data_IF_673078252181
#
_entry.id   IF_673078252181
#
_cell.length_a   1.000
_cell.length_b   1.000
_cell.length_c   1.000
_cell.angle_alpha   90.00
_cell.angle_beta   90.00
_cell.angle_gamma   90.00
#
_symmetry.space_group_name_H-M   'P 1'
#
loop_
_entity.id
_entity.type
_entity.pdbx_description
1 polymer ?
#
# COMPACT_ATOMS: atom_id res chain seq x y z
N UNK A 1 -38.04 -4.14 24.76
CA UNK A 1 -38.03 -2.78 23.73
C UNK A 1 -37.06 -2.66 22.57
N UNK A 2 -36.92 -3.53 21.73
CA UNK A 2 -35.81 -3.71 20.34
C UNK A 2 -36.52 -3.18 19.00
N UNK A 3 -37.42 -1.99 19.48
CA UNK A 3 -38.13 -1.43 18.16
C UNK A 3 -37.91 0.15 18.19
N UNK A 4 -37.01 0.65 18.58
CA UNK A 4 -37.19 2.25 19.00
C UNK A 4 -35.67 2.94 18.46
N UNK A 5 -34.68 2.10 18.09
CA UNK A 5 -33.22 2.52 17.67
C UNK A 5 -33.24 2.79 15.83
N UNK A 6 -34.04 1.93 15.19
CA UNK A 6 -34.24 1.95 13.65
C UNK A 6 -34.90 3.52 13.41
N UNK A 7 -35.40 4.60 13.52
CA UNK A 7 -36.04 5.75 13.32
C UNK A 7 -34.97 6.88 13.69
N UNK A 8 -33.64 6.65 13.71
CA UNK A 8 -32.85 7.70 13.53
C UNK A 8 -32.13 7.94 12.87
N UNK A 9 -31.97 6.81 11.60
CA UNK A 9 -31.35 6.52 10.31
C UNK A 9 -31.85 7.28 8.92
N UNK A 10 -32.92 7.90 8.87
CA UNK A 10 -33.61 7.84 7.81
C UNK A 10 -34.14 9.80 7.74
N UNK A 11 -33.64 10.38 8.11
CA UNK A 11 -33.91 11.86 7.96
C UNK A 11 -32.80 12.78 7.91
N UNK A 12 -31.68 12.21 7.39
CA UNK A 12 -30.55 13.53 6.62
C UNK A 12 -30.62 13.36 4.60
N UNK A 13 -31.08 13.25 4.26
CA UNK A 13 -31.01 13.13 2.66
C UNK A 13 -32.79 14.21 2.35
N UNK A 14 -32.37 15.34 1.33
CA UNK A 14 -33.13 16.50 1.25
C UNK A 14 -33.46 17.52 1.89
N UNK A 15 -32.47 18.95 1.41
CA UNK A 15 -33.07 19.77 1.56
C UNK A 15 -31.34 20.61 0.38
N UNK A 16 -31.63 20.06 -0.99
CA UNK A 16 -32.01 21.50 -1.84
C UNK A 16 -31.64 22.75 -2.01
N UNK A 17 -30.87 23.12 -3.15
CA UNK A 17 -29.96 24.10 -3.63
C UNK A 17 -31.06 25.45 -3.42
N UNK A 18 -30.39 26.74 -2.88
CA UNK A 18 -31.10 28.06 -3.52
C UNK A 18 -29.90 28.79 -4.11
N UNK A 19 -30.21 29.14 -4.77
CA UNK A 19 -30.56 30.29 -5.57
C UNK A 19 -29.07 31.60 -5.31
N UNK A 20 -28.21 31.75 -6.47
CA UNK A 20 -28.78 33.44 -6.84
C UNK A 20 -28.15 34.35 -6.49
N UNK A 21 -26.63 35.11 -6.98
CA UNK A 21 -26.49 36.54 -6.78
C UNK A 21 -26.19 37.00 -6.19
N UNK A 22 -24.56 37.53 -6.11
CA UNK A 22 -24.00 38.71 -5.50
C UNK A 22 -22.57 39.16 -6.55
N UNK A 23 -23.16 40.59 -7.24
CA UNK A 23 -21.83 41.06 -7.89
C UNK A 23 -20.66 41.28 -7.53
N UNK A 24 -19.74 40.96 -8.30
CA UNK A 24 -18.18 41.80 -7.93
C UNK A 24 -18.21 42.85 -8.76
N UNK A 25 -17.68 44.03 -8.19
CA UNK A 25 -17.32 45.56 -8.82
C UNK A 25 -16.28 44.68 -9.81
N UNK A 26 -16.18 45.28 -11.06
CA UNK A 26 -15.20 45.15 -11.73
C UNK A 26 -14.37 46.62 -11.69
N UNK A 27 -12.99 46.66 -11.27
CA UNK A 27 -12.01 47.67 -11.34
C UNK A 27 -10.66 47.33 -11.94
N UNK A 28 -10.85 47.79 -13.10
CA UNK A 28 -9.12 47.57 -14.36
C UNK A 28 -7.88 47.27 -13.43
N UNK A 29 -7.40 46.75 -15.03
CA UNK A 29 -5.84 47.07 -15.30
C UNK A 29 -4.98 46.49 -14.63
N UNK A 30 -3.88 45.18 -15.14
CA UNK A 30 -2.98 45.63 -15.74
C UNK A 30 -2.57 44.36 -16.50
N UNK A 31 -1.75 44.45 -17.48
CA UNK A 31 -1.28 43.01 -18.30
C UNK A 31 0.31 42.91 -17.54
N UNK A 32 0.37 41.74 -17.02
CA UNK A 32 1.44 41.07 -16.92
C UNK A 32 1.63 39.67 -17.57
N UNK A 33 1.99 39.31 -18.88
CA UNK A 33 1.89 38.51 -19.29
C UNK A 33 3.27 37.76 -18.79
N UNK A 34 3.32 36.37 -18.00
CA UNK A 34 4.25 36.04 -17.15
C UNK A 34 3.67 34.65 -17.87
N UNK A 35 4.36 33.88 -18.81
CA UNK A 35 3.92 32.48 -18.90
C UNK A 35 3.70 31.53 -17.74
N UNK A 36 3.02 30.89 -17.02
CA UNK A 36 2.99 30.02 -15.92
C UNK A 36 3.18 28.74 -16.81
N UNK A 37 5.00 28.66 -17.05
CA UNK A 37 4.84 27.28 -17.64
C UNK A 37 4.56 26.61 -16.18
N UNK A 38 3.83 25.70 -16.33
CA UNK A 38 3.22 24.59 -15.30
C UNK A 38 3.98 23.27 -15.75
N UNK A 39 5.26 24.09 -14.92
CA UNK A 39 6.23 22.46 -14.11
C UNK A 39 5.14 21.60 -13.73
N UNK A 40 4.68 20.84 -14.80
CA UNK A 40 4.28 19.51 -14.04
C UNK A 40 5.16 18.88 -13.14
N UNK A 41 5.07 18.68 -11.72
CA UNK A 41 5.94 18.37 -10.99
C UNK A 41 6.01 16.58 -11.39
N UNK A 42 7.03 16.72 -11.77
CA UNK A 42 7.37 14.93 -11.69
C UNK A 42 7.56 14.17 -10.00
N UNK A 43 6.40 14.46 -9.45
CA UNK A 43 6.20 13.81 -8.62
C UNK A 43 5.32 12.69 -9.40
N UNK A 44 6.56 11.77 -10.12
CA UNK A 44 5.88 10.58 -10.56
C UNK A 44 5.37 9.49 -9.31
N UNK A 45 4.55 9.27 -9.31
CA UNK A 45 3.45 9.07 -8.40
C UNK A 45 3.99 8.09 -6.92
N UNK A 46 5.71 8.33 -6.18
CA UNK A 46 6.25 7.15 -6.00
C UNK A 46 5.67 6.26 -4.61
N UNK A 47 4.52 6.96 -4.24
CA UNK A 47 3.42 6.17 -3.71
C UNK A 47 2.59 5.03 -4.32
N UNK A 48 2.58 5.34 -5.35
CA UNK A 48 1.95 4.23 -6.47
C UNK A 48 2.48 2.94 -6.83
N UNK A 49 4.19 3.39 -6.61
CA UNK A 49 4.98 2.18 -6.82
C UNK A 49 4.97 1.05 -5.84
N UNK A 50 4.22 1.84 -4.62
CA UNK A 50 4.24 0.34 -3.40
C UNK A 50 2.78 0.55 -3.18
N UNK A 51 1.78 1.28 -3.66
CA UNK A 51 0.50 0.64 -3.44
C UNK A 51 0.27 -0.21 -4.63
N UNK A 52 0.83 -0.22 -5.67
CA UNK A 52 0.60 -0.96 -6.80
C UNK A 52 1.18 -2.21 -6.91
N UNK A 53 2.63 -2.03 -6.06
CA UNK A 53 3.44 -3.24 -6.16
C UNK A 53 2.94 -4.58 -6.10
N UNK A 54 3.08 -5.60 -6.93
CA UNK A 54 2.73 -6.94 -6.90
C UNK A 54 3.04 -7.76 -5.75
N UNK A 55 2.66 -8.32 -5.12
CA UNK A 55 2.72 -8.93 -4.01
C UNK A 55 2.76 -10.66 -5.03
N UNK A 56 3.81 -11.46 -4.05
CA UNK A 56 3.83 -13.11 -4.36
C UNK A 56 5.19 -13.38 -5.80
N UNK A 57 4.95 -13.92 -6.29
CA UNK A 57 6.47 -14.67 -6.99
C UNK A 57 6.65 -13.43 -8.74
N UNK A 58 7.26 -12.41 -8.34
CA UNK A 58 7.81 -11.66 -9.13
C UNK A 58 8.07 -12.89 -10.42
N UNK A 59 9.13 -13.69 -10.08
CA UNK A 59 9.49 -14.28 -10.89
C UNK A 59 9.77 -15.83 -10.17
N UNK A 60 10.41 -17.09 -10.86
CA UNK A 60 10.78 -18.22 -10.37
C UNK A 60 11.42 -18.22 -8.28
N UNK A 61 12.37 -17.40 -8.87
CA UNK A 61 13.37 -17.09 -7.55
C UNK A 61 12.92 -16.23 -6.74
N UNK A 62 12.06 -15.33 -6.59
CA UNK A 62 11.84 -14.33 -6.02
C UNK A 62 10.48 -14.32 -5.77
N UNK A 63 10.38 -13.84 -4.36
CA UNK A 63 8.78 -13.66 -4.07
C UNK A 63 9.00 -12.66 -3.07
N UNK A 64 7.96 -11.43 -3.28
CA UNK A 64 7.68 -9.99 -2.92
C UNK A 64 6.43 -9.54 -2.02
N UNK A 65 6.86 -8.69 -0.70
CA UNK A 65 5.91 -8.85 -0.35
C UNK A 65 5.80 -7.24 0.12
N UNK A 66 4.76 -6.46 -0.15
CA UNK A 66 4.51 -5.05 0.16
C UNK A 66 3.96 -4.74 2.39
N UNK A 67 4.84 -4.08 2.44
CA UNK A 67 4.31 -3.74 3.79
C UNK A 67 4.27 -2.37 4.15
N UNK A 68 3.70 -1.83 4.88
CA UNK A 68 3.57 -0.32 5.56
C UNK A 68 3.72 -0.04 7.18
N UNK A 69 4.45 0.57 7.60
CA UNK A 69 5.19 1.11 8.80
C UNK A 69 4.35 2.31 9.06
N UNK A 70 4.32 2.84 9.97
CA UNK A 70 4.35 4.23 10.68
C UNK A 70 5.81 4.83 10.54
N UNK A 71 6.21 6.28 10.05
CA UNK A 71 7.47 6.84 10.03
C UNK A 71 8.58 6.59 11.21
N UNK A 72 9.54 6.45 10.94
CA UNK A 72 10.48 5.95 12.36
C UNK A 72 10.50 4.49 12.87
N UNK A 73 9.94 3.71 12.04
CA UNK A 73 9.64 2.20 12.87
C UNK A 73 10.13 1.20 11.88
N UNK A 74 11.37 1.42 11.37
CA UNK A 74 11.92 0.38 10.49
C UNK A 74 12.12 -0.98 10.96
N UNK A 75 12.73 -0.92 11.97
CA UNK A 75 12.76 -2.34 12.64
C UNK A 75 11.47 -3.36 12.92
N UNK A 76 10.52 -2.40 12.93
CA UNK A 76 9.57 -3.41 12.91
C UNK A 76 9.27 -3.24 11.59
N UNK A 77 9.39 -2.82 11.11
CA UNK A 77 8.80 -3.26 9.27
C UNK A 77 9.37 -4.24 9.14
N UNK A 78 10.39 -4.50 9.14
CA UNK A 78 11.39 -5.89 9.41
C UNK A 78 10.66 -7.11 9.45
N UNK A 79 10.52 -6.71 10.71
CA UNK A 79 9.79 -8.49 11.21
C UNK A 79 7.93 -8.36 10.97
N UNK A 80 7.31 -7.51 10.70
CA UNK A 80 6.08 -7.68 10.03
C UNK A 80 6.18 -8.14 8.47
N UNK A 81 7.66 -7.83 7.64
CA UNK A 81 7.49 -7.86 6.17
C UNK A 81 8.12 -9.85 6.28
N UNK A 82 8.56 -10.46 7.30
CA UNK A 82 9.02 -11.68 7.69
C UNK A 82 7.53 -12.29 8.08
N UNK A 83 6.72 -11.44 8.99
CA UNK A 83 5.65 -12.18 9.73
C UNK A 83 4.87 -13.02 8.35
N UNK A 84 4.53 -11.82 7.48
CA UNK A 84 3.68 -11.59 6.71
C UNK A 84 4.05 -12.24 5.10
N UNK A 85 5.68 -12.60 4.57
CA UNK A 85 6.17 -13.82 4.29
C UNK A 85 5.64 -14.91 4.31
N UNK A 86 6.37 -14.90 5.73
CA UNK A 86 5.83 -17.14 5.77
C UNK A 86 4.55 -16.99 5.77
N UNK A 87 3.35 -15.94 6.09
CA UNK A 87 2.14 -16.36 5.98
C UNK A 87 1.42 -16.83 4.32
N UNK A 88 2.10 -15.79 3.54
CA UNK A 88 2.08 -16.23 2.21
C UNK A 88 2.71 -17.01 1.45
N UNK A 89 3.73 -17.84 1.56
CA UNK A 89 4.78 -18.33 0.90
C UNK A 89 3.73 -20.01 1.66
N UNK A 90 3.79 -20.24 3.02
CA UNK A 90 2.41 -20.68 3.24
C UNK A 90 0.97 -21.38 2.28
N UNK A 91 0.86 -20.28 2.20
CA UNK A 91 -0.48 -20.52 1.41
C UNK A 91 -0.25 -20.88 -0.19
N UNK A 92 1.03 -20.13 -1.01
CA UNK A 92 1.53 -20.59 -2.13
C UNK A 92 1.77 -22.25 -2.33
N UNK A 93 2.03 -22.46 -0.63
CA UNK A 93 2.02 -24.23 -0.48
C UNK A 93 0.65 -24.96 -0.90
N UNK A 94 -0.28 -24.02 -0.41
CA UNK A 94 -1.58 -24.65 -0.20
C UNK A 94 -1.98 -26.06 0.38
N UNK A 95 -2.67 -26.89 -0.49
CA UNK A 95 -2.90 -28.59 0.35
C UNK A 95 -1.56 -29.44 0.28
N UNK A 96 -0.58 -28.93 -0.24
CA UNK A 96 0.32 -30.28 -0.11
C UNK A 96 1.24 -29.22 1.07
N UNK A 97 1.25 -28.34 2.14
CA UNK A 97 1.37 -27.54 3.58
C UNK A 97 1.43 -28.89 4.53
N UNK A 98 2.84 -29.09 4.87
CA UNK A 98 2.95 -29.75 6.13
C UNK A 98 3.44 -28.72 7.80
N UNK A 99 3.49 -29.31 8.58
CA UNK A 99 3.64 -28.71 9.82
C UNK A 99 5.18 -28.37 10.02
N UNK A 100 6.30 -29.38 8.92
CA UNK A 100 7.43 -29.43 9.03
C UNK A 100 8.12 -28.24 8.45
N UNK A 101 7.11 -28.30 7.11
CA UNK A 101 7.37 -26.73 6.34
C UNK A 101 7.49 -25.50 6.84
N UNK A 102 6.82 -25.37 7.70
CA UNK A 102 6.54 -23.99 8.34
C UNK A 102 8.37 -23.40 9.05
N UNK A 103 8.72 -24.76 9.49
CA UNK A 103 10.00 -24.86 10.23
C UNK A 103 11.13 -24.14 8.58
N UNK A 104 10.66 -24.60 7.52
CA UNK A 104 11.83 -24.13 6.72
C UNK A 104 11.73 -23.01 5.93
N UNK A 105 10.44 -22.61 5.37
CA UNK A 105 9.84 -21.79 4.92
C UNK A 105 10.35 -20.27 6.04
N UNK A 106 10.10 -20.52 7.17
CA UNK A 106 10.33 -19.35 8.18
C UNK A 106 12.19 -19.32 8.07
N UNK A 107 12.68 -20.47 8.72
CA UNK A 107 14.47 -20.36 7.64
C UNK A 107 14.68 -19.74 6.81
N UNK A 108 14.21 -20.06 5.58
CA UNK A 108 14.00 -19.47 4.46
C UNK A 108 14.19 -17.79 4.51
N UNK A 109 13.02 -17.68 5.13
CA UNK A 109 12.79 -16.46 4.93
C UNK A 109 13.32 -15.60 6.19
N UNK A 110 13.95 -16.23 6.94
CA UNK A 110 15.05 -15.75 7.97
C UNK A 110 16.11 -15.18 7.32
N UNK A 111 16.71 -16.25 6.72
CA UNK A 111 17.92 -16.20 5.79
C UNK A 111 17.67 -15.25 4.50
N UNK A 112 17.44 -15.06 3.88
CA UNK A 112 17.06 -14.64 2.41
C UNK A 112 16.13 -13.67 2.39
N UNK A 113 15.53 -13.19 3.59
CA UNK A 113 14.45 -12.18 3.11
C UNK A 113 15.14 -10.64 3.51
N UNK A 114 14.65 -9.67 2.48
CA UNK A 114 15.23 -8.41 3.33
C UNK A 114 14.54 -7.73 2.64
N UNK A 115 14.31 -6.12 3.12
CA UNK A 115 13.83 -4.82 2.47
C UNK A 115 14.79 -4.81 1.29
N UNK A 116 14.37 -4.07 0.09
CA UNK A 116 15.30 -3.56 -0.90
C UNK A 116 14.76 -2.72 -1.48
N UNK A 117 13.86 -2.30 -1.21
CA UNK A 117 13.18 -0.37 -1.21
C UNK A 117 12.30 -0.36 0.06
N UNK A 118 12.66 1.54 0.41
CA UNK A 118 11.65 2.06 1.05
C UNK A 118 11.05 3.19 0.16
N UNK A 119 9.62 3.86 0.69
CA UNK A 119 9.26 4.81 0.04
C UNK A 119 10.08 6.26 1.11
N UNK A 120 9.60 7.63 0.48
CA UNK A 120 9.49 8.37 1.98
C UNK A 120 8.10 8.40 2.62
N UNK A 121 8.42 8.96 3.59
CA UNK A 121 6.88 9.07 4.21
C UNK A 121 5.35 9.83 3.71
N UNK A 122 4.64 8.86 3.49
CA UNK A 122 3.55 9.25 2.60
C UNK A 122 2.54 9.15 3.06
N UNK A 123 1.52 9.79 3.68
CA UNK A 123 0.36 10.41 4.89
C UNK A 123 0.67 9.66 6.06
N UNK A 124 2.08 9.81 6.13
CA UNK A 124 2.48 9.31 7.72
C UNK A 124 2.75 7.63 8.08
N UNK A 125 2.91 7.32 6.79
CA UNK A 125 3.47 5.40 6.43
C UNK A 125 4.71 5.88 5.54
N UNK A 126 5.43 5.10 6.08
CA UNK A 126 6.93 4.30 5.06
C UNK A 126 6.23 2.82 4.67
N UNK A 127 6.31 3.09 3.44
CA UNK A 127 6.48 1.60 2.66
C UNK A 127 7.51 0.91 2.00
N UNK A 128 7.53 -0.13 2.59
CA UNK A 128 8.52 -1.05 1.74
C UNK A 128 8.33 -2.12 1.81
N UNK A 129 9.72 -2.43 0.15
CA UNK A 129 9.34 -3.90 -0.61
C UNK A 129 10.40 -4.83 -0.11
N UNK A 130 9.64 -5.60 0.69
CA UNK A 130 10.80 -6.90 0.86
C UNK A 130 10.81 -8.03 0.07
N UNK A 131 11.64 -8.38 -0.15
CA UNK A 131 11.79 -10.03 -1.16
C UNK A 131 13.03 -10.81 -0.37
N UNK A 132 12.02 -12.23 -0.85
CA UNK A 132 12.94 -13.36 -0.33
C UNK A 132 13.44 -14.03 -1.61
N UNK A 133 14.96 -14.56 -1.73
CA UNK A 133 15.57 -14.49 -3.10
C UNK A 133 16.14 -15.87 -2.42
N UNK A 134 15.24 -16.93 -3.77
CA UNK A 134 15.90 -18.50 -3.68
C UNK A 134 16.35 -19.00 -4.69
N UNK A 135 17.60 -19.47 -5.69
CA UNK A 135 17.19 -20.18 -6.97
C UNK A 135 16.11 -21.07 -6.85
N UNK A 136 14.87 -21.24 -7.98
CA UNK A 136 13.97 -22.44 -7.94
C UNK A 136 12.97 -21.96 -7.04
N UNK A 137 12.98 -21.12 -6.27
CA UNK A 137 12.05 -21.19 -4.92
C UNK A 137 10.60 -21.44 -4.96
N UNK A 138 9.58 -21.09 -6.32
CA UNK A 138 8.80 -21.48 -6.79
C UNK A 138 8.54 -23.01 -6.97
N UNK A 139 10.12 -23.38 -7.79
CA UNK A 139 9.64 -24.68 -8.20
C UNK A 139 9.52 -25.44 -6.67
N UNK A 140 10.66 -24.94 -5.57
CA UNK A 140 10.50 -26.33 -4.41
C UNK A 140 9.79 -25.95 -3.96
N UNK A 141 8.51 -24.82 -3.31
CA UNK A 141 7.61 -24.88 -2.59
C UNK A 141 6.47 -25.72 -2.73
N UNK A 142 6.62 -26.11 -4.54
CA UNK A 142 5.40 -26.76 -5.32
C UNK A 142 5.55 -28.44 -5.14
N UNK A 143 6.53 -28.97 -4.59
CA UNK A 143 7.30 -30.22 -4.45
C UNK A 143 6.59 -30.62 -2.93
#
# INVERSE_FOLDING_TARGET
MRLVFFCILLSILFFIECSSGAKKPVENGKEESTTTTVQEESNANSADEYIKAAEGFINGDTFQVVISSLEGSHENAQDLARKRAVNLLIAEKGETFRSSDKIVIKELVDSKGKIVKSSGSIQGKTYFLFQVNSPGLKSSLKR
#
